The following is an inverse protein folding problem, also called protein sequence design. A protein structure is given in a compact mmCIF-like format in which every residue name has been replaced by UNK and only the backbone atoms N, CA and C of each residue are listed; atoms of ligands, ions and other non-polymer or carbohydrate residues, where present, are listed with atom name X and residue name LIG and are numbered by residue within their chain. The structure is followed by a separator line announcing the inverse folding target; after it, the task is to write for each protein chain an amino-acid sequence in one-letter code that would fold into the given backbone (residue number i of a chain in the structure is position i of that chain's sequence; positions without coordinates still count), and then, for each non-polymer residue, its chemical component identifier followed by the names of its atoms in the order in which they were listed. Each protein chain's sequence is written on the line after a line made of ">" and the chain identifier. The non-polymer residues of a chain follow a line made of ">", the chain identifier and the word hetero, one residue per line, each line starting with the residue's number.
data_IF_431159468041
#
_entry.id   IF_431159468041
#
_cell.length_a   1.000
_cell.length_b   1.000
_cell.length_c   1.000
_cell.angle_alpha   90.00
_cell.angle_beta   90.00
_cell.angle_gamma   90.00
#
_symmetry.space_group_name_H-M   'P 1'
#
loop_
_entity.id
_entity.type
_entity.pdbx_description
1 polymer ?
#
# COMPACT_ATOMS: atom_id res chain seq x y z
N UNK A 1 46.67 26.44 -13.16
CA UNK A 1 46.81 25.33 -12.65
C UNK A 1 44.90 25.08 -12.12
N UNK A 2 44.66 23.78 -12.48
CA UNK A 2 43.36 23.56 -12.45
C UNK A 2 43.35 22.67 -10.95
N UNK A 3 42.67 23.26 -10.05
CA UNK A 3 42.52 23.08 -8.76
C UNK A 3 41.00 22.61 -8.37
N UNK A 4 40.58 21.45 -8.76
CA UNK A 4 39.25 21.04 -8.28
C UNK A 4 37.92 21.82 -7.62
N UNK A 5 37.06 21.54 -8.28
CA UNK A 5 35.43 21.49 -8.35
C UNK A 5 35.27 20.37 -7.14
N UNK A 6 35.23 20.87 -6.02
CA UNK A 6 34.50 19.95 -4.53
C UNK A 6 33.09 19.24 -4.70
N UNK A 7 33.11 18.56 -5.88
CA UNK A 7 32.14 17.29 -5.85
C UNK A 7 31.67 17.11 -4.73
N UNK A 8 30.05 17.54 -4.44
CA UNK A 8 29.60 17.33 -3.14
C UNK A 8 29.13 15.50 -3.36
N UNK A 9 29.76 14.99 -3.07
CA UNK A 9 28.88 13.67 -2.34
C UNK A 9 28.37 13.53 -1.35
N UNK A 10 26.96 13.85 -1.81
CA UNK A 10 25.87 13.89 -0.91
C UNK A 10 25.56 12.69 -0.27
N UNK A 11 26.78 12.15 0.37
CA UNK A 11 26.25 10.30 1.13
C UNK A 11 26.29 10.31 2.47
N UNK A 12 26.46 11.17 3.59
CA UNK A 12 26.50 11.01 4.63
C UNK A 12 24.90 11.15 5.63
N UNK A 13 23.60 10.88 5.27
CA UNK A 13 22.87 11.08 5.67
C UNK A 13 21.53 10.91 5.35
N UNK A 14 22.04 9.41 5.75
CA UNK A 14 21.02 8.05 6.13
C UNK A 14 20.93 7.76 7.33
N UNK A 15 19.42 8.12 7.79
CA UNK A 15 19.07 8.41 9.22
C UNK A 15 18.95 6.96 10.02
N UNK A 16 19.45 6.51 10.93
CA UNK A 16 20.00 4.96 11.71
C UNK A 16 18.40 4.22 11.74
N UNK A 17 17.89 5.33 12.40
CA UNK A 17 16.17 4.87 12.81
C UNK A 17 15.18 4.51 11.74
N UNK A 18 14.98 5.56 10.76
CA UNK A 18 14.56 4.82 9.41
C UNK A 18 14.54 3.75 8.70
N UNK A 19 16.17 3.29 8.44
CA UNK A 19 16.73 2.63 7.94
C UNK A 19 16.38 1.33 8.28
N UNK A 20 16.57 1.47 10.26
CA UNK A 20 16.60 0.37 10.80
C UNK A 20 15.34 -0.13 10.98
N UNK A 21 14.28 0.57 10.99
CA UNK A 21 12.63 0.51 10.85
C UNK A 21 12.00 0.12 9.64
N UNK A 22 12.88 0.19 8.60
CA UNK A 22 12.43 0.00 7.09
C UNK A 22 13.03 -1.71 6.94
N UNK A 23 14.02 -1.98 7.36
CA UNK A 23 14.69 -2.76 7.15
C UNK A 23 14.30 -4.18 8.05
N UNK A 24 13.21 -3.85 9.38
CA UNK A 24 12.83 -4.54 10.06
C UNK A 24 12.10 -5.59 9.10
N UNK A 25 12.46 -6.90 9.93
CA UNK A 25 11.15 -8.22 9.16
C UNK A 25 9.59 -7.56 10.02
N UNK A 26 9.07 -7.67 9.03
CA UNK A 26 7.45 -7.05 9.33
C UNK A 26 7.05 -5.62 8.41
N UNK A 27 8.32 -5.06 7.76
CA UNK A 27 8.06 -3.85 8.18
C UNK A 27 8.07 -3.39 6.15
N UNK A 28 8.49 -4.41 5.74
CA UNK A 28 8.58 -4.53 3.78
C UNK A 28 7.43 -4.04 3.22
N UNK A 29 6.59 -3.53 3.35
CA UNK A 29 5.58 -2.97 3.21
C UNK A 29 5.79 -1.47 3.07
N UNK A 30 6.52 -0.82 4.23
CA UNK A 30 6.92 0.18 3.99
C UNK A 30 7.44 1.22 3.53
N UNK A 31 7.57 2.32 2.82
CA UNK A 31 8.63 2.92 1.96
C UNK A 31 8.89 4.30 3.35
N UNK A 32 10.41 4.77 2.72
CA UNK A 32 11.50 5.71 4.00
C UNK A 32 10.28 6.85 3.08
N UNK A 33 9.91 7.60 4.57
CA UNK A 33 9.54 9.21 4.16
C UNK A 33 10.78 9.29 4.38
N UNK A 34 10.77 10.78 3.53
CA UNK A 34 11.77 11.48 3.13
C UNK A 34 11.73 12.91 4.50
N UNK A 35 13.12 12.53 5.17
CA UNK A 35 13.42 13.56 6.41
C UNK A 35 12.82 15.28 6.07
N UNK A 36 12.84 15.82 4.71
CA UNK A 36 12.50 17.40 4.58
C UNK A 36 10.75 17.32 5.02
N UNK A 37 9.95 15.88 4.70
CA UNK A 37 8.50 15.74 4.98
C UNK A 37 8.34 15.60 6.75
N UNK A 38 9.28 14.86 7.57
CA UNK A 38 9.46 15.03 8.72
C UNK A 38 9.62 15.88 9.48
N UNK A 39 10.58 16.80 8.82
CA UNK A 39 10.92 18.14 9.81
C UNK A 39 9.77 19.66 9.43
N UNK A 40 9.09 18.85 8.44
CA UNK A 40 7.71 19.95 8.19
C UNK A 40 6.89 19.65 8.79
N UNK A 41 6.17 20.84 10.21
CA UNK A 41 5.35 20.54 10.93
C UNK A 41 3.93 20.54 10.48
N UNK A 42 3.74 21.46 9.41
CA UNK A 42 2.45 21.05 8.77
C UNK A 42 1.96 19.98 8.40
N UNK A 43 2.99 19.11 8.03
CA UNK A 43 2.38 17.82 7.81
C UNK A 43 2.33 16.91 8.49
N UNK A 44 2.65 17.18 9.96
CA UNK A 44 2.60 16.54 10.94
C UNK A 44 1.42 16.55 12.21
N UNK A 45 0.74 17.90 11.67
CA UNK A 45 -0.53 18.99 12.45
C UNK A 45 -1.61 17.66 13.14
N UNK A 46 -1.51 17.94 14.47
CA UNK A 46 -2.86 16.72 14.68
C UNK A 46 -2.06 15.77 15.62
N UNK A 47 -0.95 15.10 15.32
CA UNK A 47 -0.78 13.75 15.52
C UNK A 47 0.12 13.73 16.68
N UNK A 48 0.45 15.26 17.44
CA UNK A 48 0.76 15.18 18.88
C UNK A 48 -0.67 14.96 19.65
N UNK A 49 -1.58 15.29 19.50
CA UNK A 49 -2.54 14.65 20.34
C UNK A 49 -2.99 12.96 20.24
N UNK A 50 -2.98 12.27 19.58
CA UNK A 50 -2.80 10.86 19.17
C UNK A 50 -1.68 10.21 19.41
N UNK A 51 -0.43 10.42 19.55
CA UNK A 51 1.07 10.11 19.71
C UNK A 51 1.20 10.40 21.07
N UNK A 52 1.57 9.43 22.39
CA UNK A 52 1.67 9.47 23.72
C UNK A 52 3.76 9.92 23.17
N UNK A 53 4.04 10.69 23.98
CA UNK A 53 5.78 10.91 23.81
C UNK A 53 5.71 11.57 22.72
N UNK A 54 5.14 12.40 21.98
CA UNK A 54 5.30 12.85 20.83
C UNK A 54 6.57 13.52 20.55
N UNK A 55 6.98 14.34 21.43
CA UNK A 55 8.37 14.94 20.51
C UNK A 55 9.74 14.15 20.95
N UNK A 56 9.83 13.16 21.98
CA UNK A 56 10.81 12.07 22.13
C UNK A 56 10.49 11.00 20.98
N UNK A 57 9.26 10.61 20.45
CA UNK A 57 8.96 9.95 19.61
C UNK A 57 9.30 10.64 18.46
N UNK A 58 9.28 11.66 18.07
CA UNK A 58 9.90 12.45 16.66
C UNK A 58 11.29 12.58 16.72
N UNK A 59 11.68 12.96 18.24
CA UNK A 59 13.25 13.17 18.06
C UNK A 59 14.04 12.13 17.66
N UNK A 60 13.25 10.89 18.02
CA UNK A 60 13.82 9.62 17.74
C UNK A 60 13.71 8.89 16.00
N UNK A 61 12.76 9.36 15.70
CA UNK A 61 12.50 9.03 13.93
C UNK A 61 13.99 9.86 13.21
N UNK A 62 13.71 10.87 13.92
CA UNK A 62 14.46 11.96 13.17
C UNK A 62 16.57 11.88 13.89
N UNK A 63 16.56 10.79 14.64
CA UNK A 63 18.22 10.40 14.92
C UNK A 63 18.42 11.90 16.13
N UNK A 64 17.60 12.75 16.64
CA UNK A 64 18.00 13.86 17.38
C UNK A 64 18.17 13.44 19.23
N UNK A 65 17.50 11.87 19.43
CA UNK A 65 16.90 11.62 20.46
C UNK A 65 18.63 11.02 21.02
N UNK A 66 18.52 12.37 22.57
CA UNK A 66 19.64 12.35 23.49
C UNK A 66 19.16 12.10 25.45
N UNK A 67 18.14 11.69 25.11
CA UNK A 67 17.34 11.50 26.76
C UNK A 67 18.36 9.79 27.38
N UNK A 68 19.08 9.84 28.10
CA UNK A 68 19.13 8.92 29.27
C UNK A 68 17.97 8.29 29.76
N UNK A 69 16.74 7.72 29.32
CA UNK A 69 15.80 7.36 29.91
C UNK A 69 16.21 5.85 30.68
N UNK A 70 15.25 5.27 31.48
CA UNK A 70 15.56 3.85 31.73
C UNK A 70 14.68 3.05 30.48
N UNK A 71 15.07 1.84 30.83
CA UNK A 71 14.72 0.96 29.56
C UNK A 71 13.19 0.96 29.33
N UNK A 72 12.07 0.94 30.23
CA UNK A 72 10.96 0.88 30.24
C UNK A 72 10.19 2.39 29.33
N UNK A 73 10.82 3.09 29.66
CA UNK A 73 10.39 4.63 29.10
C UNK A 73 10.99 4.64 27.74
N UNK A 74 12.32 3.90 27.42
CA UNK A 74 12.76 3.76 25.96
C UNK A 74 11.87 2.58 25.34
N UNK A 75 11.66 2.02 25.56
CA UNK A 75 10.31 0.94 25.10
C UNK A 75 9.27 1.93 24.87
N UNK A 76 8.67 2.50 25.70
CA UNK A 76 7.49 3.20 25.59
C UNK A 76 7.76 4.18 24.32
N UNK A 77 8.76 4.90 24.45
CA UNK A 77 9.14 6.11 23.40
C UNK A 77 9.33 5.49 22.04
N UNK A 78 9.54 3.76 21.83
CA UNK A 78 10.18 3.20 20.57
C UNK A 78 8.60 3.08 20.14
N UNK A 79 7.97 2.19 21.15
CA UNK A 79 6.64 1.87 20.57
C UNK A 79 5.59 3.30 19.75
N UNK A 80 6.21 4.62 20.58
CA UNK A 80 5.15 5.86 19.92
C UNK A 80 6.12 6.29 18.58
N UNK A 81 7.28 6.06 18.36
CA UNK A 81 8.21 6.28 17.50
C UNK A 81 7.49 5.75 16.30
N UNK A 82 7.19 4.08 16.42
CA UNK A 82 6.97 3.16 15.68
C UNK A 82 5.26 3.92 14.88
N UNK A 83 4.47 4.27 16.24
CA UNK A 83 3.08 4.57 15.90
C UNK A 83 3.01 5.73 15.22
N UNK A 84 4.13 6.95 15.59
CA UNK A 84 4.45 8.20 14.65
C UNK A 84 4.81 7.96 13.14
N UNK A 85 5.40 7.13 12.94
CA UNK A 85 5.83 6.81 11.81
C UNK A 85 5.18 6.55 10.77
N UNK A 86 4.24 5.27 11.06
CA UNK A 86 3.12 4.99 10.84
C UNK A 86 2.02 6.03 10.34
N UNK A 87 1.40 6.32 11.19
CA UNK A 87 0.56 7.59 10.69
C UNK A 87 0.95 8.48 9.91
N UNK A 88 2.38 8.94 9.87
CA UNK A 88 2.97 9.84 8.83
C UNK A 88 2.90 9.46 7.87
N UNK A 89 3.07 7.83 7.41
CA UNK A 89 3.56 7.46 6.11
C UNK A 89 2.47 7.05 5.57
N UNK A 90 1.28 6.97 6.39
CA UNK A 90 -0.55 7.43 5.55
C UNK A 90 -0.67 8.53 4.91
N UNK A 91 0.32 9.50 5.53
CA UNK A 91 0.01 10.68 4.95
C UNK A 91 0.82 11.32 3.62
N UNK A 92 2.43 10.40 3.74
CA UNK A 92 3.14 10.41 2.98
C UNK A 92 3.28 9.62 1.84
N UNK A 93 2.10 8.65 1.51
CA UNK A 93 2.27 7.64 0.56
C UNK A 93 1.19 8.77 -0.61
N UNK A 94 0.28 8.99 -0.07
CA UNK A 94 -0.42 10.10 -0.87
C UNK A 94 0.09 11.14 -1.72
N UNK A 95 1.24 11.47 -1.11
CA UNK A 95 1.53 12.82 -1.88
C UNK A 95 2.65 12.26 -3.22
N UNK A 96 2.93 12.80 -3.92
CA UNK A 96 3.30 12.63 -5.39
C UNK A 96 4.95 11.88 -5.15
N UNK A 97 5.99 12.38 -4.05
CA UNK A 97 7.02 11.54 -3.63
C UNK A 97 7.02 10.02 -3.05
N UNK A 98 5.96 9.89 -2.00
CA UNK A 98 5.55 9.00 -1.32
C UNK A 98 4.81 8.21 -2.28
N UNK A 99 4.32 8.20 -3.27
CA UNK A 99 3.14 7.79 -4.49
C UNK A 99 4.70 7.47 -5.17
N UNK A 100 5.81 8.06 -5.76
CA UNK A 100 6.39 7.26 -6.60
C UNK A 100 7.38 6.19 -6.07
N UNK A 101 7.73 6.03 -4.41
CA UNK A 101 8.70 4.75 -3.59
C UNK A 101 7.40 3.88 -3.77
N UNK A 102 6.06 4.20 -3.39
CA UNK A 102 5.75 3.01 -3.44
C UNK A 102 5.10 1.85 -5.08
N UNK A 103 4.92 3.00 -6.32
CA UNK A 103 5.42 2.73 -7.22
C UNK A 103 6.50 1.60 -7.58
N UNK A 104 7.59 2.08 -6.96
CA UNK A 104 8.92 1.39 -7.24
C UNK A 104 8.80 -0.20 -6.64
N UNK A 105 8.14 0.04 -5.24
CA UNK A 105 7.88 -1.32 -4.63
C UNK A 105 7.05 -2.22 -5.41
N UNK A 106 6.13 -1.82 -5.87
CA UNK A 106 4.66 -2.32 -6.62
C UNK A 106 5.05 -2.96 -7.56
N UNK A 107 6.07 -2.18 -8.36
CA UNK A 107 6.73 -2.58 -9.80
C UNK A 107 7.31 -3.99 -9.41
N UNK A 108 8.30 -3.91 -8.41
CA UNK A 108 8.77 -5.14 -7.84
C UNK A 108 8.36 -6.07 -7.17
N UNK A 109 7.12 -6.18 -7.32
CA UNK A 109 6.66 -7.36 -6.37
C UNK A 109 6.07 -6.81 -4.82
N UNK A 110 7.13 -6.49 -3.82
CA UNK A 110 7.29 -6.64 -2.66
C UNK A 110 5.65 -6.40 -1.72
N UNK A 111 4.93 -6.45 -2.43
CA UNK A 111 3.90 -6.12 -1.51
C UNK A 111 3.28 -8.08 -1.26
N UNK A 112 3.43 -8.66 -2.38
CA UNK A 112 3.03 -9.73 -3.15
C UNK A 112 2.10 -9.61 -4.10
N UNK A 113 1.68 -10.80 -4.34
CA UNK A 113 0.54 -11.30 -5.91
C UNK A 113 -0.51 -12.28 -5.58
N UNK A 114 -1.66 -11.65 -5.81
CA UNK A 114 -2.84 -12.00 -6.13
C UNK A 114 -2.94 -13.77 -5.68
N UNK A 115 -4.03 -13.59 -5.04
CA UNK A 115 -4.32 -15.13 -4.27
C UNK A 115 -5.22 -16.15 -5.44
N UNK A 116 -6.08 -15.21 -6.66
CA UNK A 116 -6.74 -15.24 -6.95
C UNK A 116 -6.46 -15.91 -8.47
N UNK A 117 -6.21 -16.98 -8.47
CA UNK A 117 -5.89 -18.01 -9.77
C UNK A 117 -5.69 -16.90 -11.36
N UNK A 118 -7.13 -16.40 -11.26
CA UNK A 118 -7.32 -15.66 -12.22
C UNK A 118 -6.66 -13.99 -12.55
N UNK A 119 -6.42 -14.24 -11.93
CA UNK A 119 -5.53 -12.78 -12.05
C UNK A 119 -3.90 -13.26 -12.00
N UNK A 120 -3.28 -14.46 -12.50
CA UNK A 120 -2.46 -14.27 -12.99
C UNK A 120 -1.14 -13.85 -12.06
N UNK A 121 -1.16 -13.83 -10.53
CA UNK A 121 -0.38 -13.03 -10.11
C UNK A 121 -0.52 -11.65 -10.24
N UNK A 122 -1.03 -10.64 -10.43
CA UNK A 122 -0.85 -9.52 -10.11
C UNK A 122 -0.81 -8.88 -9.26
N UNK A 123 0.00 -8.09 -8.96
CA UNK A 123 0.83 -7.49 -7.82
C UNK A 123 -0.49 -6.88 -7.47
N UNK A 124 -0.18 -6.51 -5.96
CA UNK A 124 -1.08 -5.69 -4.80
C UNK A 124 -0.58 -4.69 -4.35
N UNK A 125 -1.38 -4.06 -3.88
CA UNK A 125 -1.19 -3.05 -3.04
C UNK A 125 -1.68 -2.70 -1.07
N UNK A 126 -0.75 -2.15 -0.42
CA UNK A 126 -1.27 -2.44 1.10
C UNK A 126 -2.21 -1.37 1.37
N UNK A 127 -3.26 -1.75 1.78
CA UNK A 127 -4.46 -0.84 2.21
C UNK A 127 -5.26 -0.77 3.55
N UNK A 128 -5.31 0.10 4.45
CA UNK A 128 -6.48 0.07 5.77
C UNK A 128 -7.85 -0.03 4.80
N UNK A 129 -8.50 -0.75 5.89
CA UNK A 129 -9.48 -0.79 5.53
C UNK A 129 -10.29 0.26 6.77
N UNK A 130 -9.81 1.29 7.71
CA UNK A 130 -9.97 2.22 8.71
C UNK A 130 -9.03 2.86 8.06
N UNK A 131 -9.13 4.29 8.41
CA UNK A 131 -7.88 5.04 8.89
C UNK A 131 -8.06 5.81 10.15
N UNK A 132 -8.18 4.88 11.28
CA UNK A 132 -8.11 4.82 12.48
C UNK A 132 -7.75 3.78 12.56
N UNK A 133 -6.38 3.95 14.29
CA UNK A 133 -5.44 2.97 14.11
C UNK A 133 -6.28 1.97 15.01
N UNK A 134 -5.59 0.91 15.07
CA UNK A 134 -6.18 -0.60 16.27
C UNK A 134 -7.09 -0.77 15.83
N UNK A 135 -8.24 -0.34 14.75
CA UNK A 135 -9.64 -0.70 14.37
C UNK A 135 -9.48 -2.09 13.70
N UNK A 136 -8.29 -2.13 12.61
CA UNK A 136 -7.96 -3.28 11.28
C UNK A 136 -6.31 -3.40 10.98
N UNK A 137 -6.07 -4.36 10.60
CA UNK A 137 -5.11 -4.73 10.45
C UNK A 137 -4.75 -4.27 8.81
N UNK A 138 -3.49 -4.28 8.17
CA UNK A 138 -3.47 -3.94 6.78
C UNK A 138 -4.04 -4.68 5.72
N UNK A 139 -4.78 -4.73 4.90
CA UNK A 139 -4.85 -5.56 3.65
C UNK A 139 -4.42 -5.50 2.26
N UNK A 140 -4.60 -6.54 1.44
CA UNK A 140 -4.18 -6.13 0.19
C UNK A 140 -4.99 -5.90 -0.75
N UNK A 141 -5.05 -4.83 -1.63
CA UNK A 141 -5.93 -4.46 -2.84
C UNK A 141 -5.11 -5.20 -4.30
N UNK A 142 -6.41 -5.99 -4.65
CA UNK A 142 -5.58 -6.62 -6.18
C UNK A 142 -5.96 -5.48 -7.47
N UNK A 143 -5.39 -4.84 -7.79
CA UNK A 143 -6.15 -3.76 -8.94
C UNK A 143 -6.55 -4.62 -10.07
N UNK A 144 -6.74 -5.86 -10.06
CA UNK A 144 -7.65 -6.84 -11.28
C UNK A 144 -8.79 -7.00 -10.99
N UNK A 145 -8.90 -7.67 -9.74
CA UNK A 145 -9.93 -8.23 -9.37
C UNK A 145 -10.88 -7.24 -8.47
N UNK A 146 -10.06 -6.12 -8.20
CA UNK A 146 -10.31 -5.01 -7.26
C UNK A 146 -11.75 -5.76 -5.82
N UNK A 147 -10.60 -6.37 -5.52
CA UNK A 147 -10.70 -7.45 -4.17
C UNK A 147 -9.64 -6.86 -2.79
N UNK A 148 -10.29 -7.64 -1.85
CA UNK A 148 -9.37 -7.42 -0.81
C UNK A 148 -9.12 -9.07 -0.31
N UNK A 149 -7.57 -8.78 0.17
CA UNK A 149 -6.67 -10.15 0.77
C UNK A 149 -6.07 -9.71 1.86
N UNK A 150 -5.73 -10.69 3.11
CA UNK A 150 -5.11 -10.86 3.69
C UNK A 150 -3.45 -11.36 3.50
N UNK A 151 -2.85 -10.48 4.11
CA UNK A 151 -1.22 -10.90 3.77
C UNK A 151 -1.15 -12.20 4.15
N UNK A 152 -0.38 -12.91 3.25
CA UNK A 152 0.14 -14.37 3.30
C UNK A 152 0.69 -14.73 4.42
N UNK A 153 1.92 -13.51 5.10
CA UNK A 153 2.79 -13.97 5.80
C UNK A 153 2.12 -13.00 7.10
N UNK A 154 1.91 -14.37 8.31
CA UNK A 154 1.76 -13.70 9.70
C UNK A 154 2.74 -12.71 10.35
N UNK A 155 4.18 -12.21 9.84
CA UNK A 155 4.59 -10.82 10.24
C UNK A 155 4.14 -10.29 9.71
N UNK A 156 3.56 -9.85 8.33
CA UNK A 156 2.47 -8.53 8.50
C UNK A 156 0.88 -8.91 8.59
N UNK A 157 0.48 -9.60 9.20
CA UNK A 157 -0.70 -9.27 9.83
C UNK A 157 -0.87 -8.88 11.16
N UNK A 158 -0.06 -8.06 11.50
CA UNK A 158 -0.11 -7.43 12.80
C UNK A 158 0.56 -5.95 12.69
N UNK A 159 1.10 -5.96 10.91
CA UNK A 159 0.75 -3.91 11.07
C UNK A 159 -0.61 -3.49 10.82
N UNK A 160 -0.81 -2.37 11.76
CA UNK A 160 -1.93 -1.17 11.61
C UNK A 160 -2.68 -0.97 10.05
N UNK A 161 -3.54 -1.08 9.14
CA UNK A 161 -4.04 -0.43 8.00
C UNK A 161 -3.97 0.77 8.32
N UNK A 162 -4.47 1.63 9.25
CA UNK A 162 -4.54 2.76 9.42
C UNK A 162 -3.11 3.56 8.79
N UNK A 163 -1.92 2.88 9.23
CA UNK A 163 -0.63 3.22 8.53
C UNK A 163 -0.50 3.21 6.87
N UNK A 164 -1.35 2.79 6.40
CA UNK A 164 -1.28 2.97 4.68
C UNK A 164 -2.32 3.75 4.19
N UNK A 165 -3.86 3.74 5.04
CA UNK A 165 -5.15 4.80 5.06
C UNK A 165 -5.89 3.90 3.82
N UNK A 166 -7.19 3.99 3.70
CA UNK A 166 -8.25 3.31 2.89
C UNK A 166 -8.10 4.20 1.32
N UNK A 167 -7.14 5.21 1.35
CA UNK A 167 -7.30 6.30 -0.08
C UNK A 167 -6.35 5.85 -0.78
N UNK A 168 -4.86 5.17 -0.56
CA UNK A 168 -3.74 5.14 -1.14
C UNK A 168 -4.09 4.31 -2.66
N UNK A 169 -4.58 2.95 -2.97
CA UNK A 169 -4.30 2.18 -3.61
C UNK A 169 -5.51 3.00 -4.95
N UNK A 170 -6.55 3.68 -4.73
CA UNK A 170 -6.93 4.99 -5.46
C UNK A 170 -6.51 6.03 -5.93
N UNK A 171 -5.85 6.94 -5.10
CA UNK A 171 -4.78 8.17 -5.34
C UNK A 171 -3.66 7.16 -6.29
N UNK A 172 -2.92 6.12 -5.94
CA UNK A 172 -1.69 5.63 -7.02
C UNK A 172 -2.64 5.78 -8.54
N UNK A 173 -3.31 4.83 -8.40
CA UNK A 173 -4.08 4.91 -9.89
C UNK A 173 -4.67 6.12 -10.65
N UNK A 174 -5.17 7.06 -9.73
CA UNK A 174 -5.34 8.37 -10.15
C UNK A 174 -4.33 9.04 -11.13
N UNK A 175 -3.21 8.94 -10.24
CA UNK A 175 -2.23 9.58 -10.74
C UNK A 175 -1.17 8.71 -11.73
N UNK A 176 -1.18 7.65 -11.58
CA UNK A 176 -0.48 6.54 -12.41
C UNK A 176 -2.08 5.92 -13.18
N UNK A 177 -2.63 6.38 -14.40
CA UNK A 177 -3.62 5.09 -14.95
C UNK A 177 -2.63 4.51 -15.88
N UNK A 178 -1.85 4.29 -16.06
CA UNK A 178 -1.06 3.43 -16.90
C UNK A 178 -0.76 2.21 -16.39
N UNK A 179 -0.60 2.26 -14.94
CA UNK A 179 -0.46 1.01 -13.62
C UNK A 179 -2.13 0.50 -13.72
N UNK A 180 -3.05 0.78 -13.96
CA UNK A 180 -4.12 0.20 -14.32
C UNK A 180 -3.85 -1.56 -14.86
N UNK A 181 -3.86 -2.25 -14.47
CA UNK A 181 -4.18 -3.77 -15.10
C UNK A 181 -5.87 -3.59 -15.83
N UNK A 182 -5.14 -4.88 -17.39
CA UNK A 182 -6.56 -4.93 -17.88
C UNK A 182 -7.17 -5.97 -16.90
N UNK A 183 -8.55 -5.48 -17.20
CA UNK A 183 -9.56 -6.46 -16.67
C UNK A 183 -10.16 -7.45 -17.36
N UNK A 184 -10.26 -8.83 -16.21
CA UNK A 184 -10.84 -10.06 -17.28
C UNK A 184 -11.84 -10.41 -16.67
N UNK A 185 -12.95 -10.96 -17.81
CA UNK A 185 -14.25 -11.35 -17.32
C UNK A 185 -14.09 -13.06 -16.68
N UNK A 186 -12.89 -13.73 -17.37
CA UNK A 186 -12.43 -14.76 -16.96
C UNK A 186 -13.09 -15.55 -15.58
N UNK A 187 -13.86 -16.56 -15.12
CA UNK A 187 -14.20 -17.50 -14.48
C UNK A 187 -13.44 -18.57 -14.39
N UNK A 188 -13.51 -19.25 -13.12
CA UNK A 188 -13.22 -20.60 -12.86
C UNK A 188 -14.94 -21.14 -13.28
N UNK A 189 -14.37 -21.98 -13.85
CA UNK A 189 -15.80 -22.93 -14.54
C UNK A 189 -15.42 -24.57 -14.26
N UNK A 190 -16.34 -24.64 -13.02
CA UNK A 190 -16.37 -26.00 -12.16
C UNK A 190 -16.94 -27.17 -13.52
N UNK A 191 -15.66 -28.20 -13.56
CA UNK A 191 -15.85 -29.01 -14.64
C UNK A 191 -15.71 -30.70 -14.03
N UNK A 192 -16.81 -31.73 -14.37
CA UNK A 192 -16.79 -33.06 -14.12
C UNK A 192 -16.90 -34.19 -15.12
N UNK A 193 -15.37 -34.32 -15.49
CA UNK A 193 -15.45 -35.39 -16.96
C UNK A 193 -15.36 -34.89 -17.97
N UNK A 194 -14.95 -33.63 -18.16
CA UNK A 194 -14.84 -32.26 -18.81
C UNK A 194 -16.37 -31.82 -19.29
N UNK A 195 -17.00 -32.21 -18.13
CA UNK A 195 -18.52 -31.56 -18.50
C UNK A 195 -19.14 -30.66 -17.54
N UNK A 196 -19.70 -29.33 -17.82
CA UNK A 196 -19.90 -28.05 -17.02
C UNK A 196 -21.03 -29.09 -15.78
N UNK A 197 -20.95 -28.23 -14.82
CA UNK A 197 -21.89 -28.66 -13.35
C UNK A 197 -23.21 -27.67 -13.84
N UNK A 198 -24.02 -28.35 -13.94
CA UNK A 198 -25.56 -27.93 -14.16
C UNK A 198 -25.64 -26.55 -13.14
N UNK A 199 -26.03 -26.58 -11.97
CA UNK A 199 -25.93 -25.56 -11.11
C UNK A 199 -25.43 -24.47 -11.63
N UNK A 200 -23.82 -24.80 -11.06
CA UNK A 200 -23.07 -23.83 -11.01
C UNK A 200 -23.25 -23.21 -12.53
N UNK A 201 -23.33 -23.67 -13.65
CA UNK A 201 -23.21 -23.13 -14.94
C UNK A 201 -24.94 -22.93 -15.35
N UNK A 202 -25.62 -22.65 -14.68
CA UNK A 202 -26.72 -21.97 -14.80
C UNK A 202 -26.88 -20.36 -13.98
N UNK A 203 -26.06 -20.37 -12.78
CA UNK A 203 -25.49 -19.21 -12.26
C UNK A 203 -24.88 -18.30 -12.67
N UNK A 204 -23.33 -18.93 -13.79
CA UNK A 204 -22.68 -18.75 -14.36
C UNK A 204 -23.28 -17.58 -15.40
N UNK A 205 -23.85 -18.58 -16.09
CA UNK A 205 -24.53 -17.61 -16.95
C UNK A 205 -26.04 -16.85 -16.66
N UNK A 206 -26.46 -16.81 -15.47
CA UNK A 206 -26.94 -15.58 -14.66
C UNK A 206 -26.29 -14.42 -14.39
N UNK A 207 -25.25 -14.53 -13.51
CA UNK A 207 -24.40 -13.92 -13.81
C UNK A 207 -23.95 -13.00 -14.90
N UNK A 208 -23.13 -13.97 -15.99
CA UNK A 208 -22.83 -13.37 -17.11
C UNK A 208 -23.34 -12.42 -18.21
N UNK A 209 -25.09 -12.64 -18.28
CA UNK A 209 -26.08 -12.22 -18.74
C UNK A 209 -26.32 -10.27 -17.93
N UNK A 210 -26.15 -10.62 -16.51
CA UNK A 210 -26.45 -9.35 -15.65
C UNK A 210 -25.14 -8.40 -16.13
N UNK A 211 -23.66 -9.02 -15.52
CA UNK A 211 -22.50 -7.94 -16.26
C UNK A 211 -22.62 -7.86 -17.54
N UNK A 212 -23.34 -8.59 -18.45
CA UNK A 212 -23.46 -7.57 -20.57
C UNK A 212 -24.22 -6.86 -20.24
N UNK A 213 -25.29 -6.74 -19.30
CA UNK A 213 -26.55 -5.69 -19.18
C UNK A 213 -25.57 -4.54 -18.19
N UNK A 214 -25.29 -4.76 -17.77
CA UNK A 214 -24.18 -3.13 -17.14
C UNK A 214 -23.91 -3.02 -17.59
N UNK A 215 -22.47 -3.47 -18.77
CA UNK A 215 -21.47 -3.26 -19.93
C UNK A 215 -22.08 -2.50 -20.61
N UNK A 216 -23.40 -2.57 -21.14
CA UNK A 216 -23.94 -1.93 -21.96
C UNK A 216 -24.88 -0.39 -21.31
N UNK A 217 -25.02 -1.07 -19.98
CA UNK A 217 -25.68 0.63 -19.40
C UNK A 217 -24.18 1.37 -18.73
N UNK A 218 -23.38 0.99 -19.06
CA UNK A 218 -21.60 1.56 -18.49
C UNK A 218 -21.19 2.47 -20.03
N UNK A 219 -22.17 1.63 -21.02
CA UNK A 219 -21.28 2.09 -22.67
C UNK A 219 -22.43 3.39 -22.49
N UNK A 220 -23.47 3.04 -22.46
CA UNK A 220 -24.52 4.12 -22.99
C UNK A 220 -24.05 5.71 -22.02
N UNK A 221 -23.53 5.31 -20.94
CA UNK A 221 -23.56 5.90 -20.04
C UNK A 221 -22.10 6.86 -20.42
N UNK A 222 -21.84 6.54 -21.25
CA UNK A 222 -19.84 7.31 -22.20
C UNK A 222 -19.09 6.88 -20.98
N UNK A 223 -19.32 5.48 -20.10
CA UNK A 223 -18.22 4.55 -19.64
C UNK A 223 -17.49 3.64 -20.60
N UNK A 224 -16.45 3.89 -21.06
CA UNK A 224 -15.68 2.23 -21.92
C UNK A 224 -14.88 1.74 -20.99
N UNK A 225 -14.91 1.05 -20.57
CA UNK A 225 -14.28 -0.36 -19.72
C UNK A 225 -14.14 -1.35 -20.89
N UNK A 226 -11.76 -1.42 -21.33
CA UNK A 226 -11.77 -2.33 -22.03
C UNK A 226 -11.51 -3.70 -21.05
N UNK A 227 -11.66 -4.95 -21.72
CA UNK A 227 -11.56 -6.37 -20.59
C UNK A 227 -10.47 -6.85 -22.02
N UNK A 228 -9.55 -7.79 -21.43
CA UNK A 228 -8.06 -8.48 -22.35
C UNK A 228 -9.28 -9.19 -23.46
N UNK A 229 -10.54 -9.35 -23.28
CA UNK A 229 -11.33 -10.75 -23.72
C UNK A 229 -11.92 -10.00 -24.92
N UNK A 230 -12.18 -8.66 -25.14
CA UNK A 230 -12.44 -7.63 -26.07
C UNK A 230 -11.63 -7.61 -27.31
N UNK A 231 -10.20 -8.40 -27.46
CA UNK A 231 -9.25 -8.02 -27.93
C UNK A 231 -8.93 -9.24 -28.69
N UNK A 232 -9.44 -10.42 -28.26
CA UNK A 232 -9.25 -11.13 -29.27
C UNK A 232 -10.43 -11.82 -30.13
N UNK A 233 -11.69 -10.54 -30.31
CA UNK A 233 -12.48 -10.92 -31.33
C UNK A 233 -12.62 -10.31 -32.67
#
# INVERSE_FOLDING_TARGET
>A
MMEDFNSETDSDYTSYWRDWFISSRGNEYFCEIDEEYLTDRFNLTGLNTEVPYYQYALDLVTDVFDLDADDDLREQIEKSARHLYGLVHARYIVTTRGLAKMVDKYKKGDFGKCPRVMCEGQPLLPMGQHDIPNMSTVRLYCPKCEDLYNPKSSRHASIDGAYFGASFPSMLFQVYPGLVPEKSTSRYEPRIYGFRVHAAAALARWQDQYRDDMKTRLRDAGMEVKYVEDEEV
#
